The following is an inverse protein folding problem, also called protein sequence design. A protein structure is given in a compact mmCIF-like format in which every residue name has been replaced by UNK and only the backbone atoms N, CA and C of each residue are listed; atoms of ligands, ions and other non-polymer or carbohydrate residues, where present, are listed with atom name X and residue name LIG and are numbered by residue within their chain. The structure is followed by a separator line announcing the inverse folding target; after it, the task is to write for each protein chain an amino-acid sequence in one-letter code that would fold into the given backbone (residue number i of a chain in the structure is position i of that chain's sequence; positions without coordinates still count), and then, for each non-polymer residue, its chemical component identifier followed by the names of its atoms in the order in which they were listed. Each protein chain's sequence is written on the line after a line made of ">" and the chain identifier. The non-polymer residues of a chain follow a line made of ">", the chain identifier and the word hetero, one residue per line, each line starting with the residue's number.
data_IF_336436663718
#
_entry.id   IF_336436663718
#
_cell.length_a   1.000
_cell.length_b   1.000
_cell.length_c   1.000
_cell.angle_alpha   90.00
_cell.angle_beta   90.00
_cell.angle_gamma   90.00
#
_symmetry.space_group_name_H-M   'P 1'
#
loop_
_entity.id
_entity.type
_entity.pdbx_description
1 polymer ?
#
# COMPACT_ATOMS: atom_id res chain seq x y z
N UNK A 1 -0.68 -3.85 -8.05
CA UNK A 1 -1.96 -4.67 -8.05
C UNK A 1 -1.42 -6.03 -7.27
N UNK A 2 -2.69 -6.53 -6.50
CA UNK A 2 -2.34 -7.86 -6.09
C UNK A 2 -1.83 -9.21 -6.77
N UNK A 3 -0.51 -9.72 -6.49
CA UNK A 3 0.40 -10.75 -7.30
C UNK A 3 1.52 -9.78 -7.07
N UNK A 4 1.75 -9.00 -6.99
CA UNK A 4 3.29 -8.36 -7.08
C UNK A 4 3.98 -8.10 -6.51
N UNK A 5 3.37 -8.47 -5.23
CA UNK A 5 4.47 -8.49 -3.75
C UNK A 5 5.19 -9.02 -3.72
N UNK A 6 6.66 -8.47 -3.26
CA UNK A 6 7.84 -8.89 -2.79
C UNK A 6 8.72 -8.55 -2.05
N UNK A 7 9.06 -9.50 -1.15
CA UNK A 7 10.09 -8.45 0.14
C UNK A 7 11.82 -8.94 -0.55
N UNK A 8 12.53 -7.22 -0.61
CA UNK A 8 11.65 -5.76 -0.31
C UNK A 8 11.09 -5.68 -0.89
N UNK A 9 9.86 -4.58 -0.90
CA UNK A 9 9.15 -3.61 -1.51
C UNK A 9 9.57 -2.32 -2.10
N UNK A 10 10.32 -1.89 -0.80
CA UNK A 10 10.69 -0.41 -0.63
C UNK A 10 12.11 -0.28 -0.93
N UNK A 11 13.16 0.59 -1.45
CA UNK A 11 14.40 0.84 -2.13
C UNK A 11 14.82 1.26 -0.63
N UNK A 12 15.80 1.46 0.25
CA UNK A 12 16.67 2.28 0.82
C UNK A 12 15.92 3.56 0.94
N UNK A 13 16.25 4.41 -0.45
CA UNK A 13 15.82 5.85 -0.98
C UNK A 13 14.48 6.40 -0.14
N UNK A 14 13.46 5.14 -0.36
CA UNK A 14 11.91 5.30 -0.33
C UNK A 14 11.69 5.47 0.83
N UNK A 15 12.26 4.48 1.99
CA UNK A 15 12.35 4.21 3.36
C UNK A 15 12.67 5.45 4.04
N UNK A 16 13.61 6.34 3.68
CA UNK A 16 14.11 7.50 4.19
C UNK A 16 13.06 8.65 3.97
N UNK A 17 12.14 8.90 3.16
CA UNK A 17 11.67 10.04 3.10
C UNK A 17 10.16 9.89 4.25
N UNK A 18 10.30 11.47 4.80
CA UNK A 18 9.83 11.34 6.26
C UNK A 18 8.02 10.86 6.01
N UNK A 19 7.53 11.23 5.05
CA UNK A 19 6.14 10.87 5.13
C UNK A 19 6.00 9.94 4.52
N UNK A 20 6.87 8.99 3.85
CA UNK A 20 6.40 7.72 3.68
C UNK A 20 6.90 6.73 5.21
N UNK A 21 7.66 6.97 6.10
CA UNK A 21 7.79 7.25 7.60
C UNK A 21 6.50 6.98 8.31
N UNK A 22 6.00 8.33 8.19
CA UNK A 22 4.69 8.79 9.31
C UNK A 22 3.43 7.77 8.47
N UNK A 23 3.53 7.91 7.37
CA UNK A 23 2.52 6.79 6.53
C UNK A 23 2.97 5.42 6.74
N UNK A 24 4.07 4.63 7.44
CA UNK A 24 3.42 3.62 7.84
C UNK A 24 3.71 3.32 9.66
N UNK A 25 3.89 4.48 10.12
CA UNK A 25 3.10 4.53 11.65
C UNK A 25 2.18 5.21 11.76
N UNK A 26 1.16 5.48 10.74
CA UNK A 26 -0.22 5.74 10.81
C UNK A 26 -0.71 4.20 10.24
N UNK A 27 0.16 3.48 9.44
CA UNK A 27 -0.41 2.07 9.01
C UNK A 27 -0.26 1.27 10.36
N UNK A 28 0.45 1.37 10.87
CA UNK A 28 0.44 0.31 12.21
C UNK A 28 -0.72 0.83 13.00
N UNK A 29 -0.97 1.93 13.52
CA UNK A 29 -1.84 2.59 14.41
C UNK A 29 -3.58 1.57 13.90
N UNK A 30 -3.60 1.91 12.35
CA UNK A 30 -5.08 1.82 11.76
C UNK A 30 -4.85 -0.17 12.15
N UNK A 31 -3.83 -1.01 11.19
CA UNK A 31 -3.41 -2.39 11.05
C UNK A 31 -3.30 -3.07 12.48
N UNK A 32 -2.81 -2.44 13.53
CA UNK A 32 -2.28 -3.44 14.49
C UNK A 32 -0.92 -3.97 14.30
N UNK A 33 -0.43 -3.92 13.33
CA UNK A 33 1.12 -4.56 13.04
C UNK A 33 1.90 -3.68 12.36
N UNK A 34 3.27 -4.00 12.27
CA UNK A 34 4.18 -3.26 11.93
C UNK A 34 3.70 -3.42 10.05
N UNK A 35 3.47 -2.91 9.25
CA UNK A 35 2.98 -2.63 7.63
C UNK A 35 4.96 -2.36 7.08
N UNK A 36 5.74 -1.79 7.77
CA UNK A 36 6.65 -1.40 7.14
C UNK A 36 7.63 -2.73 7.47
N UNK A 37 7.86 -3.46 8.08
CA UNK A 37 7.90 -4.84 8.51
C UNK A 37 7.74 -5.99 7.40
N UNK A 38 6.21 -5.86 7.09
CA UNK A 38 5.65 -6.36 6.05
C UNK A 38 6.21 -6.21 4.54
N UNK A 39 6.67 -5.25 4.68
CA UNK A 39 7.11 -4.72 3.12
C UNK A 39 8.63 -5.58 3.18
N UNK A 40 9.48 -5.20 4.15
CA UNK A 40 10.88 -5.36 3.99
C UNK A 40 11.26 -7.08 4.23
N UNK A 41 10.83 -7.26 5.12
CA UNK A 41 11.50 -8.83 5.47
C UNK A 41 10.72 -10.04 5.43
N UNK A 42 9.42 -10.01 5.30
CA UNK A 42 8.25 -11.10 5.38
C UNK A 42 8.31 -12.28 4.41
N UNK A 43 8.30 -13.33 4.76
CA UNK A 43 8.40 -14.45 4.09
C UNK A 43 7.06 -14.62 3.09
N UNK A 44 7.26 -14.89 2.17
CA UNK A 44 7.12 -14.84 0.46
C UNK A 44 5.43 -15.73 0.73
N UNK A 45 5.30 -17.03 1.90
CA UNK A 45 4.43 -17.67 1.43
C UNK A 45 3.25 -16.74 3.25
N UNK A 46 3.94 -15.88 3.86
CA UNK A 46 2.83 -15.10 4.69
C UNK A 46 2.44 -13.51 3.89
N UNK A 47 3.61 -12.89 2.99
CA UNK A 47 3.54 -11.69 2.21
C UNK A 47 2.36 -12.43 0.97
N UNK A 48 2.12 -13.95 0.55
CA UNK A 48 1.12 -14.17 -0.47
C UNK A 48 -0.52 -14.34 0.12
N UNK A 49 -0.32 -14.22 1.55
CA UNK A 49 -1.83 -13.85 2.43
C UNK A 49 -2.20 -12.54 1.95
N UNK A 50 -3.51 -12.67 1.78
CA UNK A 50 -4.24 -11.23 1.33
C UNK A 50 -4.24 -10.26 2.14
N UNK A 51 -4.45 -10.73 3.63
CA UNK A 51 -4.40 -9.82 4.70
C UNK A 51 -2.96 -8.62 4.81
N UNK A 52 -2.14 -9.18 4.26
CA UNK A 52 -0.55 -8.94 4.09
C UNK A 52 -0.66 -8.28 2.96
N UNK A 53 -0.54 -9.06 1.91
CA UNK A 53 -0.11 -8.27 0.55
C UNK A 53 -0.80 -7.44 0.17
N UNK A 54 -2.28 -6.88 0.39
CA UNK A 54 -3.16 -6.01 -0.14
C UNK A 54 -2.53 -4.75 0.67
N UNK A 55 -1.86 -4.50 1.74
CA UNK A 55 -2.20 -3.48 2.44
C UNK A 55 -0.60 -2.93 2.23
N UNK A 56 0.49 -4.13 1.71
CA UNK A 56 1.69 -3.96 1.56
C UNK A 56 2.05 -2.93 0.03
N UNK A 57 1.27 -3.82 -0.77
CA UNK A 57 1.24 -3.03 -2.16
C UNK A 57 0.28 -1.96 -2.38
N UNK A 58 -0.58 -1.79 -1.88
CA UNK A 58 -1.07 -0.40 -1.15
C UNK A 58 0.14 0.59 -0.72
N UNK A 59 0.91 0.29 0.19
CA UNK A 59 1.41 1.46 0.78
C UNK A 59 2.56 1.65 0.00
N UNK A 60 3.44 0.36 -0.19
CA UNK A 60 4.49 0.05 -1.42
C UNK A 60 4.25 1.47 -2.55
N UNK A 61 3.26 1.34 -2.97
CA UNK A 61 2.72 2.17 -4.60
C UNK A 61 2.78 3.75 -4.13
N UNK A 62 2.03 3.76 -2.86
CA UNK A 62 2.03 5.14 -2.74
C UNK A 62 3.38 5.83 -2.02
N UNK A 63 4.05 4.85 -1.35
CA UNK A 63 5.66 5.48 -1.26
C UNK A 63 6.30 5.66 -2.44
N UNK A 64 6.04 5.17 -3.85
CA UNK A 64 6.76 5.03 -5.18
C UNK A 64 6.16 6.19 -5.62
N UNK A 65 5.23 6.78 -5.67
CA UNK A 65 4.37 8.21 -5.37
C UNK A 65 4.80 8.95 -4.94
N UNK A 66 5.15 9.31 -3.42
CA UNK A 66 5.78 9.69 -2.51
C UNK A 66 7.28 10.49 -3.39
N UNK A 67 8.12 9.07 -3.84
CA UNK A 67 9.37 9.68 -4.23
C UNK A 67 9.59 10.25 -5.54
N UNK A 68 8.37 10.24 -6.29
CA UNK A 68 8.10 10.24 -7.81
C UNK A 68 7.38 12.08 -8.03
N UNK A 69 6.56 12.44 -6.47
CA UNK A 69 6.32 13.86 -6.47
C UNK A 69 7.53 14.67 -6.01
N UNK A 70 8.66 13.47 -4.99
CA UNK A 70 9.42 14.89 -4.52
C UNK A 70 10.55 14.58 -5.69
N UNK A 71 10.82 13.98 -6.57
CA UNK A 71 11.90 13.76 -7.67
C UNK A 71 11.40 14.78 -8.65
N UNK A 72 10.29 15.02 -9.27
CA UNK A 72 9.35 15.30 -10.04
C UNK A 72 8.18 15.87 -10.25
N UNK A 73 7.55 16.89 -9.54
CA UNK A 73 6.69 17.51 -9.03
C UNK A 73 5.93 17.83 -10.11
N UNK A 74 6.60 18.37 -11.08
CA UNK A 74 5.57 18.92 -12.57
C UNK A 74 5.22 17.43 -12.98
N UNK A 75 6.07 16.39 -13.29
CA UNK A 75 5.30 15.35 -13.88
C UNK A 75 4.32 14.74 -12.98
N UNK A 76 4.22 14.30 -11.77
CA UNK A 76 2.75 13.92 -10.92
C UNK A 76 1.87 15.16 -11.35
N UNK A 77 1.93 16.36 -11.18
CA UNK A 77 0.74 17.38 -11.30
C UNK A 77 -0.05 17.54 -12.55
N UNK A 78 1.06 16.67 -13.60
CA UNK A 78 0.42 16.81 -14.99
C UNK A 78 -0.32 15.92 -15.46
N UNK A 79 -0.36 14.95 -14.60
CA UNK A 79 -1.36 13.89 -14.42
C UNK A 79 -2.81 14.00 -15.04
N UNK A 80 -3.26 13.16 -16.05
CA UNK A 80 -4.77 13.77 -16.46
C UNK A 80 -5.72 13.11 -15.83
N UNK A 81 -5.22 11.41 -15.58
CA UNK A 81 -5.93 10.86 -14.79
C UNK A 81 -4.97 9.59 -14.16
N UNK A 82 -5.68 9.13 -12.78
CA UNK A 82 -5.25 8.16 -12.28
C UNK A 82 -5.76 6.80 -12.25
N UNK A 83 -5.75 5.89 -12.54
CA UNK A 83 -6.22 4.25 -12.86
C UNK A 83 -5.65 3.68 -11.71
N UNK A 84 -5.97 2.29 -11.61
CA UNK A 84 -5.68 0.99 -10.49
C UNK A 84 -6.87 -0.41 -10.71
N UNK A 85 -5.86 -1.35 -10.88
CA UNK A 85 -6.70 -2.71 -11.27
C UNK A 85 -6.64 -3.43 -10.01
N UNK A 86 -8.16 -3.49 -9.68
CA UNK A 86 -8.74 -4.59 -8.04
C UNK A 86 -8.43 -3.33 -7.26
N UNK A 87 -7.49 -4.08 -6.26
CA UNK A 87 -6.73 -3.25 -5.27
C UNK A 87 -6.30 -2.01 -5.76
N UNK A 88 -5.46 -1.76 -6.59
CA UNK A 88 -5.04 -0.34 -7.46
C UNK A 88 -5.49 0.61 -7.39
N UNK A 89 -7.01 0.70 -7.29
CA UNK A 89 -8.02 1.08 -7.65
C UNK A 89 -7.71 2.39 -6.12
N UNK A 90 -7.95 1.49 -5.36
CA UNK A 90 -7.65 2.17 -4.04
C UNK A 90 -6.42 3.34 -3.97
N UNK A 91 -5.47 2.55 -4.68
CA UNK A 91 -3.51 3.16 -4.19
C UNK A 91 -4.12 4.93 -5.58
N UNK A 92 -5.34 4.40 -6.77
CA UNK A 92 -5.53 5.40 -7.50
C UNK A 92 -6.38 6.60 -6.87
N UNK A 93 -7.56 6.22 -6.03
CA UNK A 93 -8.20 7.41 -5.25
C UNK A 93 -7.62 8.04 -4.16
N UNK A 94 -6.50 7.02 -3.58
CA UNK A 94 -5.88 7.95 -2.15
C UNK A 94 -4.88 9.20 -2.88
N UNK A 95 -3.60 8.20 -4.38
CA UNK A 95 -3.33 9.24 -4.93
C UNK A 95 -3.67 10.57 -5.03
N UNK A 96 -5.43 10.64 -6.14
CA UNK A 96 -6.06 11.77 -6.22
C UNK A 96 -6.70 12.35 -5.39
N UNK A 97 -6.37 12.06 -4.17
CA UNK A 97 -6.71 12.61 -2.84
C UNK A 97 -8.21 12.61 -2.52
N UNK A 98 -9.12 12.11 -3.63
CA UNK A 98 -10.33 11.54 -2.96
C UNK A 98 -10.67 10.35 -1.67
N UNK A 99 -9.90 9.40 -1.44
CA UNK A 99 -9.86 8.89 -0.16
C UNK A 99 -8.41 9.35 0.23
N UNK A 100 -8.79 9.71 1.49
CA UNK A 100 -7.69 9.21 2.98
C UNK A 100 -6.62 8.05 3.10
N UNK A 101 -5.46 8.26 3.07
CA UNK A 101 -4.87 7.13 3.26
C UNK A 101 -5.32 5.98 4.54
N UNK A 102 -6.02 6.68 5.50
CA UNK A 102 -6.10 5.53 6.73
C UNK A 102 -7.62 4.92 6.36
N UNK A 103 -8.77 5.71 5.81
CA UNK A 103 -9.60 5.30 5.43
C UNK A 103 -9.53 3.78 3.63
N UNK A 104 -8.72 4.18 3.23
CA UNK A 104 -8.07 3.36 2.30
C UNK A 104 -7.68 2.11 2.88
N UNK A 105 -6.83 2.55 3.68
CA UNK A 105 -6.68 1.22 4.43
C UNK A 105 -7.63 0.31 5.33
N UNK A 106 -8.25 0.89 6.27
CA UNK A 106 -9.17 0.88 6.63
C UNK A 106 -10.28 -0.47 5.85
N UNK A 107 -10.86 0.14 4.56
CA UNK A 107 -11.40 -0.55 3.24
C UNK A 107 -10.61 -1.97 2.95
N UNK A 108 -9.44 -1.87 2.77
CA UNK A 108 -8.65 -2.75 2.60
C UNK A 108 -8.22 -3.99 3.14
N UNK A 109 -8.49 -3.53 4.89
CA UNK A 109 -8.05 -4.60 5.61
C UNK A 109 -9.60 -5.19 5.77
N UNK A 110 -10.56 -4.90 5.92
CA UNK A 110 -11.95 -5.55 5.68
C UNK A 110 -12.01 -6.25 4.54
N UNK A 111 -11.70 -5.84 3.63
CA UNK A 111 -11.73 -6.86 2.14
C UNK A 111 -11.30 -7.63 2.25
N UNK A 112 -9.95 -7.46 2.66
CA UNK A 112 -8.65 -8.41 2.65
C UNK A 112 -9.07 -9.53 3.96
N UNK A 113 -9.56 -9.59 4.85
CA UNK A 113 -10.38 -10.16 6.09
C UNK A 113 -11.27 -11.38 5.30
N UNK A 114 -12.27 -10.34 4.57
CA UNK A 114 -13.65 -11.26 4.06
C UNK A 114 -13.56 -11.83 2.86
N UNK A 115 -12.08 -11.62 1.98
CA UNK A 115 -11.40 -12.83 1.04
C UNK A 115 -10.88 -13.70 1.97
N UNK A 116 -9.84 -13.61 2.79
CA UNK A 116 -9.64 -14.86 3.63
C UNK A 116 -10.85 -15.76 3.87
N UNK A 117 -11.82 -15.08 4.89
CA UNK A 117 -12.89 -15.67 4.93
C UNK A 117 -13.47 -16.74 4.41
N UNK A 118 -13.84 -16.26 3.08
CA UNK A 118 -14.53 -16.92 2.03
C UNK A 118 -13.42 -18.34 1.33
N UNK A 119 -11.87 -18.02 1.71
CA UNK A 119 -11.11 -19.02 0.92
C UNK A 119 -11.32 -20.31 2.44
N UNK A 120 -11.28 -20.00 3.39
CA UNK A 120 -11.46 -20.71 4.96
C UNK A 120 -12.64 -21.49 4.89
N UNK A 121 -13.59 -21.03 4.34
CA UNK A 121 -15.39 -21.58 4.37
C UNK A 121 -15.38 -22.50 3.34
N UNK A 122 -14.02 -22.71 2.14
CA UNK A 122 -14.59 -23.34 1.01
C UNK A 122 -13.84 -24.52 0.97
#
# INVERSE_FOLDING_TARGET
>A
GEGCQQSPMLSHSVSRIPAVQMMFRQAELVLGYDLHEVCEVFPEMLLARTKFGQPAVFAASLAALYMLKARKPNVVARAGALVGFGMGYYTALCAAGVLAFEDALKVLQVRAEAMEETIRAS
#
